data_IF_579456358806
#
_entry.id   IF_579456358806
#
_cell.length_a   1.000
_cell.length_b   1.000
_cell.length_c   1.000
_cell.angle_alpha   90.00
_cell.angle_beta   90.00
_cell.angle_gamma   90.00
#
_symmetry.space_group_name_H-M   'P 1'
#
loop_
_entity.id
_entity.type
_entity.pdbx_description
1 polymer ?
#
# COMPACT_ATOMS: atom_id res chain seq x y z
N UNK A 1 -8.79 -13.87 -7.13
CA UNK A 1 -8.13 -13.79 -5.98
C UNK A 1 -6.43 -12.80 -6.28
N UNK A 2 -6.88 -11.47 -5.58
CA UNK A 2 -5.77 -10.42 -5.98
C UNK A 2 -4.15 -11.14 -5.25
N UNK A 3 -3.19 -10.57 -5.72
CA UNK A 3 -1.82 -10.15 -4.68
C UNK A 3 -2.35 -10.06 -3.09
N UNK A 4 -1.15 -10.31 -2.67
CA UNK A 4 -1.45 -10.12 -1.35
C UNK A 4 -0.92 -8.38 -1.12
N UNK A 5 -1.10 -7.95 0.04
CA UNK A 5 -0.17 -6.52 0.31
C UNK A 5 0.73 -6.75 0.39
N UNK A 6 1.70 -7.69 0.82
CA UNK A 6 2.66 -7.69 1.22
C UNK A 6 3.58 -8.14 -0.21
N UNK A 7 3.21 -9.21 -1.26
CA UNK A 7 3.58 -9.12 -2.32
C UNK A 7 3.83 -8.15 -2.89
N UNK A 8 2.91 -7.42 -2.62
CA UNK A 8 2.64 -6.34 -3.54
C UNK A 8 3.01 -5.05 -3.17
N UNK A 9 4.27 -4.85 -2.10
CA UNK A 9 4.92 -3.88 -1.17
C UNK A 9 6.26 -3.96 -1.62
N UNK A 10 6.32 -5.13 -1.75
CA UNK A 10 7.77 -6.15 -2.36
C UNK A 10 8.28 -5.49 -3.78
N UNK A 11 7.01 -5.36 -4.56
CA UNK A 11 6.96 -4.47 -5.76
C UNK A 11 7.63 -3.19 -6.18
N UNK A 12 7.32 -2.56 -4.69
CA UNK A 12 7.60 -1.06 -4.95
C UNK A 12 8.91 -0.28 -4.56
N UNK A 13 8.90 0.54 -4.68
CA UNK A 13 10.51 1.50 -4.02
C UNK A 13 9.72 0.83 -2.35
N UNK A 14 11.23 0.03 -2.08
CA UNK A 14 11.65 -0.13 -0.83
C UNK A 14 12.31 1.23 -0.07
N UNK A 15 12.90 2.18 -0.44
CA UNK A 15 13.19 3.35 -0.05
C UNK A 15 11.76 4.64 -0.07
N UNK A 16 11.16 4.19 -0.16
CA UNK A 16 9.49 5.06 -0.41
C UNK A 16 8.80 4.31 0.41
N UNK A 17 8.95 2.73 0.64
CA UNK A 17 7.70 2.24 1.26
C UNK A 17 8.69 2.65 2.70
N UNK A 18 9.85 2.77 3.32
CA UNK A 18 10.27 2.58 4.70
C UNK A 18 9.97 3.84 4.82
N UNK A 19 10.53 5.26 4.26
CA UNK A 19 9.74 6.39 4.88
C UNK A 19 8.08 6.49 4.95
N UNK A 20 7.36 5.76 3.87
CA UNK A 20 5.57 6.30 4.34
C UNK A 20 5.59 5.02 5.59
N UNK A 21 6.19 4.29 5.87
CA UNK A 21 6.21 3.47 6.99
C UNK A 21 6.77 3.76 8.38
N UNK A 22 7.44 4.76 8.51
CA UNK A 22 8.09 5.24 9.26
C UNK A 22 7.63 5.37 10.54
N UNK A 23 8.13 4.63 11.56
CA UNK A 23 7.46 5.23 12.91
C UNK A 23 6.08 4.67 13.60
N UNK A 24 5.95 3.04 12.04
CA UNK A 24 4.74 2.81 12.24
C UNK A 24 4.97 1.53 12.00
N UNK A 25 5.64 0.52 12.16
CA UNK A 25 6.33 -0.39 11.18
C UNK A 25 5.73 -1.83 11.78
N UNK A 26 5.43 -1.62 13.32
CA UNK A 26 4.48 -2.50 13.86
C UNK A 26 3.14 -2.58 14.07
N UNK A 27 2.59 -1.70 13.31
CA UNK A 27 0.88 -1.46 12.52
C UNK A 27 0.45 -1.77 11.79
N UNK A 28 -1.15 -2.78 11.52
CA UNK A 28 -1.14 -2.43 10.20
C UNK A 28 -0.98 -1.69 9.07
N UNK A 29 -0.95 -1.78 8.41
CA UNK A 29 -0.77 -0.64 6.89
C UNK A 29 -2.16 0.47 6.81
N UNK A 30 -1.82 1.49 7.08
CA UNK A 30 -2.77 2.64 6.68
C UNK A 30 -3.11 2.83 5.35
N UNK A 31 -5.00 2.93 4.89
CA UNK A 31 -4.60 3.08 3.19
C UNK A 31 -4.09 4.55 2.82
N UNK A 32 -3.95 5.27 3.98
CA UNK A 32 -3.32 7.10 3.81
C UNK A 32 -1.91 6.35 3.21
N UNK A 33 -1.41 5.54 3.96
CA UNK A 33 -0.24 5.07 3.65
C UNK A 33 0.00 4.41 1.93
N UNK A 34 -0.53 3.84 1.63
CA UNK A 34 -0.82 3.26 0.66
C UNK A 34 -1.03 4.54 -0.94
N UNK A 35 -2.07 5.36 -0.55
CA UNK A 35 -2.49 6.45 -1.24
C UNK A 35 -0.67 7.24 -1.45
N UNK A 36 -0.41 7.00 -0.66
CA UNK A 36 1.06 8.05 -0.94
C UNK A 36 1.63 6.84 -1.43
N UNK A 37 2.14 5.67 -1.72
CA UNK A 37 3.12 5.12 -2.82
C UNK A 37 2.53 5.19 -3.72
N UNK A 38 0.82 5.19 -4.33
CA UNK A 38 0.13 5.52 -5.07
C UNK A 38 0.67 6.32 -5.93
N UNK A 39 0.02 7.83 -5.24
CA UNK A 39 0.47 9.14 -6.04
C UNK A 39 2.19 9.06 -6.00
N UNK A 40 3.33 8.46 -6.03
CA UNK A 40 4.61 8.79 -6.12
C UNK A 40 4.75 8.00 -7.19
N UNK A 41 4.16 6.42 -7.22
CA UNK A 41 4.32 5.73 -8.37
C UNK A 41 3.51 6.33 -9.63
N UNK A 42 2.45 7.04 -9.73
CA UNK A 42 2.35 8.32 -10.59
C UNK A 42 2.55 9.10 -11.30
N UNK A 43 3.29 9.93 -10.28
CA UNK A 43 4.54 11.06 -10.24
C UNK A 43 5.46 10.50 -11.34
N UNK A 44 6.14 9.22 -11.06
CA UNK A 44 7.18 8.42 -11.65
C UNK A 44 6.28 7.87 -12.84
N UNK A 45 5.50 8.53 -13.25
CA UNK A 45 4.91 7.20 -14.35
C UNK A 45 5.05 6.01 -14.47
N UNK A 46 4.70 5.20 -13.09
CA UNK A 46 4.84 4.05 -12.81
C UNK A 46 3.52 3.50 -12.63
N UNK A 47 2.17 3.84 -13.46
CA UNK A 47 1.35 3.77 -12.78
C UNK A 47 0.84 2.30 -12.67
N UNK A 48 1.69 1.10 -13.20
CA UNK A 48 1.12 -0.20 -13.51
C UNK A 48 1.87 -0.59 -11.93
N UNK A 49 2.60 -0.17 -11.43
CA UNK A 49 2.98 -0.68 -10.06
C UNK A 49 1.95 -0.68 -9.12
N UNK A 50 1.23 -0.12 -9.03
CA UNK A 50 -0.44 0.49 -8.32
C UNK A 50 -1.40 -0.63 -8.06
N UNK A 51 -1.77 -1.29 -6.86
CA UNK A 51 -2.95 -1.91 -6.70
C UNK A 51 -4.25 -1.49 -7.63
N UNK A 52 -4.95 -2.50 -8.41
CA UNK A 52 -5.99 -2.59 -8.61
C UNK A 52 -6.78 -2.03 -7.71
N UNK A 53 -8.27 -1.07 -7.65
CA UNK A 53 -9.54 -1.28 -7.08
C UNK A 53 -9.96 -2.73 -6.51
N UNK A 54 -9.89 -3.78 -7.04
CA UNK A 54 -10.30 -4.92 -6.36
C UNK A 54 -9.44 -5.26 -5.59
N UNK A 55 -7.56 -5.49 -5.88
CA UNK A 55 -7.01 -5.87 -4.67
C UNK A 55 -6.97 -4.41 -3.18
N UNK A 56 -7.63 -3.90 -3.38
CA UNK A 56 -7.53 -2.13 -2.23
C UNK A 56 -8.71 -3.12 -1.16
N UNK A 57 -9.56 -3.19 -2.25
CA UNK A 57 -10.91 -3.59 -1.41
C UNK A 57 -10.96 -4.97 -0.86
N UNK A 58 -9.93 -6.17 -1.44
CA UNK A 58 -9.82 -7.37 -1.00
C UNK A 58 -8.99 -7.41 0.52
N UNK A 59 -7.50 -5.61 0.38
CA UNK A 59 -7.02 -6.13 1.37
C UNK A 59 -7.55 -5.16 2.68
N UNK A 60 -8.50 -4.43 2.10
CA UNK A 60 -9.42 -3.42 3.53
C UNK A 60 -10.36 -4.57 4.77
N UNK A 61 -11.47 -5.49 3.08
CA UNK A 61 -12.08 -6.19 3.52
C UNK A 61 -11.55 -7.10 4.22
N UNK A 62 -10.36 -8.05 4.07
CA UNK A 62 -9.72 -9.10 4.85
C UNK A 62 -9.16 -9.03 6.12
N UNK A 63 -8.63 -6.88 6.19
CA UNK A 63 -7.83 -6.60 7.18
C UNK A 63 -6.54 -6.81 7.13
N UNK A 64 -6.28 -7.31 5.89
CA UNK A 64 -4.53 -6.87 5.67
C UNK A 64 -4.50 -5.36 6.42
N UNK A 65 -5.07 -4.32 5.70
CA UNK A 65 -4.79 -2.99 6.00
C UNK A 65 -5.97 -2.03 6.36
N UNK A 66 -6.06 -1.03 7.35
CA UNK A 66 -6.92 -0.62 8.47
C UNK A 66 -7.28 0.67 7.05
N UNK A 67 -8.10 0.76 6.68
CA UNK A 67 -8.76 1.92 6.20
C UNK A 67 -8.64 3.31 7.00
N UNK A 68 -8.40 3.48 8.61
CA UNK A 68 -8.57 4.64 9.34
C UNK A 68 -8.16 3.69 10.85
N UNK A 69 -7.26 4.34 11.61
CA UNK A 69 -7.12 3.90 13.02
C UNK A 69 -8.56 5.10 14.02
N UNK A 70 -8.81 4.30 14.83
CA UNK A 70 -9.55 4.63 15.69
C UNK A 70 -9.31 5.36 16.92
#
# INVERSE_FOLDING_TARGET
MGRSYQDWLKTQDQAVVSKVRAGDEANKPLLNQINWIWVKNLMDKKAELNPTSAELLDWVTSGQIDAMRK
#
